data_IF_675569576093
#
_entry.id   IF_675569576093
#
_cell.length_a   1.000
_cell.length_b   1.000
_cell.length_c   1.000
_cell.angle_alpha   90.00
_cell.angle_beta   90.00
_cell.angle_gamma   90.00
#
_symmetry.space_group_name_H-M   'P 1'
#
loop_
_entity.id
_entity.type
_entity.pdbx_description
1 polymer ?
#
# COMPACT_ATOMS: atom_id res chain seq x y z
N UNK A 1 4.13 -9.80 4.16
CA UNK A 1 3.96 -10.31 2.99
C UNK A 1 4.99 -10.24 1.67
N UNK A 2 5.46 -11.28 1.68
CA UNK A 2 6.37 -11.29 0.45
C UNK A 2 5.87 -11.19 -0.93
N UNK A 3 6.26 -10.45 -1.65
CA UNK A 3 6.12 -10.84 -3.78
C UNK A 3 5.95 -12.18 -3.43
N UNK A 4 4.97 -13.11 -3.25
CA UNK A 4 5.02 -14.15 -4.48
C UNK A 4 5.71 -14.09 -5.45
N UNK A 5 5.89 -15.01 -6.71
CA UNK A 5 5.85 -14.95 -7.64
C UNK A 5 4.89 -15.40 -8.20
N UNK A 6 4.40 -14.47 -9.13
CA UNK A 6 2.86 -15.06 -9.58
C UNK A 6 2.91 -15.77 -10.70
N UNK A 7 3.92 -16.47 -11.29
CA UNK A 7 4.16 -17.05 -12.28
C UNK A 7 3.66 -18.52 -11.92
N UNK A 8 3.34 -18.85 -11.12
CA UNK A 8 3.08 -19.96 -10.51
C UNK A 8 1.18 -20.47 -10.29
N UNK A 9 0.49 -18.85 -10.27
CA UNK A 9 -0.45 -19.19 -10.04
C UNK A 9 -1.63 -18.69 -11.12
N UNK A 10 -2.37 -19.62 -12.03
CA UNK A 10 -3.51 -19.10 -13.58
C UNK A 10 -4.05 -17.84 -12.83
N UNK A 11 -4.00 -16.84 -13.96
CA UNK A 11 -4.65 -15.98 -13.09
C UNK A 11 -3.87 -14.66 -13.54
N UNK A 12 -2.57 -14.71 -12.47
CA UNK A 12 -1.74 -13.74 -12.08
C UNK A 12 -0.57 -13.18 -13.39
N UNK A 13 -0.56 -12.06 -13.94
CA UNK A 13 0.27 -11.60 -14.43
C UNK A 13 1.86 -10.75 -13.88
N UNK A 14 2.82 -11.31 -14.09
CA UNK A 14 3.92 -10.69 -13.78
C UNK A 14 4.20 -9.57 -14.21
N UNK A 15 3.84 -7.82 -13.51
CA UNK A 15 4.67 -6.84 -13.83
C UNK A 15 6.14 -6.76 -13.38
N UNK A 16 7.20 -6.74 -14.08
CA UNK A 16 8.36 -6.47 -13.28
C UNK A 16 8.30 -4.92 -12.64
N UNK A 17 8.75 -4.89 -11.72
CA UNK A 17 9.01 -3.98 -10.29
C UNK A 17 9.68 -2.42 -11.02
N UNK A 18 10.29 -2.82 -12.40
CA UNK A 18 11.05 -2.04 -12.38
C UNK A 18 10.37 -1.30 -13.90
N UNK A 19 8.80 -1.75 -14.04
CA UNK A 19 8.08 -1.23 -15.29
C UNK A 19 7.39 0.08 -14.88
N UNK A 20 7.81 1.26 -15.52
CA UNK A 20 7.06 2.49 -14.72
C UNK A 20 7.16 3.49 -16.63
N UNK A 21 6.13 4.16 -16.58
CA UNK A 21 4.73 3.78 -16.19
C UNK A 21 4.02 2.72 -16.56
N UNK A 22 3.20 2.19 -15.59
CA UNK A 22 2.67 0.83 -16.05
C UNK A 22 1.16 1.40 -15.70
N UNK A 23 0.04 1.49 -17.75
CA UNK A 23 -1.00 1.84 -17.62
C UNK A 23 -1.85 0.71 -18.15
N UNK A 24 -1.60 -0.14 -18.51
CA UNK A 24 -2.32 -1.50 -19.18
C UNK A 24 -2.06 -2.73 -18.85
N UNK A 25 -2.90 -3.72 -18.96
CA UNK A 25 -2.82 -5.57 -18.41
C UNK A 25 -3.21 -5.29 -17.15
N UNK A 26 -3.48 -6.18 -16.63
CA UNK A 26 -3.65 -6.95 -15.49
C UNK A 26 -2.61 -7.62 -14.26
N UNK A 27 -1.10 -6.81 -13.97
CA UNK A 27 -0.63 -6.95 -13.00
C UNK A 27 -1.23 -7.23 -11.22
N UNK A 28 -0.83 -8.09 -10.77
CA UNK A 28 -1.03 -8.34 -9.67
C UNK A 28 -0.37 -7.75 -8.55
N UNK A 29 0.69 -7.05 -8.78
CA UNK A 29 0.84 -5.60 -8.19
C UNK A 29 -0.24 -4.45 -8.24
N UNK A 30 -0.25 -3.71 -7.49
CA UNK A 30 -0.34 -2.11 -7.62
C UNK A 30 -1.57 -2.25 -7.51
N UNK A 31 -2.77 -3.34 -6.58
CA UNK A 31 -4.03 -2.96 -6.42
C UNK A 31 -4.24 -4.22 -5.44
N UNK A 32 -5.89 -3.98 -4.96
CA UNK A 32 -6.16 -5.24 -4.06
C UNK A 32 -7.12 -6.26 -4.58
N UNK A 33 -7.40 -6.75 -4.38
CA UNK A 33 -8.50 -7.84 -4.65
C UNK A 33 -9.81 -7.99 -3.32
N UNK A 34 -10.89 -7.09 -3.85
CA UNK A 34 -12.06 -7.45 -3.06
C UNK A 34 -12.63 -8.99 -3.03
N UNK A 35 -12.68 -9.78 -2.06
CA UNK A 35 -13.11 -10.94 -2.13
C UNK A 35 -15.11 -10.59 -1.50
N UNK A 36 -15.34 -11.21 -1.69
CA UNK A 36 -17.18 -11.28 -1.44
C UNK A 36 -17.12 -13.12 -0.94
N UNK A 37 -17.40 -13.35 0.40
CA UNK A 37 -18.02 -14.26 0.74
C UNK A 37 -19.43 -14.36 1.48
N UNK A 38 -20.03 -14.75 1.21
CA UNK A 38 -21.87 -14.94 1.20
C UNK A 38 -21.51 -15.77 2.53
N UNK A 39 -22.38 -14.95 3.80
CA UNK A 39 -22.42 -15.99 4.84
C UNK A 39 -23.06 -17.52 5.32
N UNK A 40 -24.22 -17.36 4.01
CA UNK A 40 -25.21 -18.63 4.13
C UNK A 40 -24.38 -19.73 3.39
N UNK A 41 -23.31 -19.47 2.54
CA UNK A 41 -22.67 -20.35 1.11
C UNK A 41 -21.30 -20.16 1.08
N UNK A 42 -20.20 -20.07 2.00
CA UNK A 42 -18.89 -19.65 2.03
C UNK A 42 -18.04 -19.85 1.27
N UNK A 43 -18.45 -21.46 0.33
CA UNK A 43 -17.75 -21.86 -0.58
C UNK A 43 -18.24 -20.81 -1.93
N UNK A 44 -19.06 -20.35 -1.71
CA UNK A 44 -19.03 -19.77 -3.41
C UNK A 44 -18.24 -17.84 -3.39
N UNK A 45 -17.61 -17.92 -2.00
CA UNK A 45 -16.38 -17.05 -2.22
C UNK A 45 -16.19 -16.92 -3.40
N UNK A 46 -15.87 -15.54 -4.18
CA UNK A 46 -15.38 -15.23 -5.49
C UNK A 46 -14.72 -13.59 -5.46
N UNK A 47 -13.66 -13.33 -6.21
CA UNK A 47 -13.18 -11.68 -6.32
C UNK A 47 -14.53 -11.36 -7.49
N UNK A 48 -14.86 -10.05 -6.43
CA UNK A 48 -16.13 -8.97 -7.07
C UNK A 48 -15.11 -8.29 -7.97
N UNK A 49 -13.91 -7.92 -7.45
CA UNK A 49 -13.17 -6.31 -7.91
C UNK A 49 -12.00 -6.41 -7.82
N UNK A 50 -11.21 -5.57 -8.61
CA UNK A 50 -9.80 -5.75 -8.44
C UNK A 50 -9.05 -4.38 -8.49
N UNK A 51 -9.16 -2.84 -7.49
CA UNK A 51 -9.45 -1.81 -7.66
C UNK A 51 -7.61 -1.68 -7.62
N UNK A 52 -7.26 -0.71 -8.88
CA UNK A 52 -5.99 -0.01 -8.71
C UNK A 52 -5.60 1.09 -7.89
N UNK A 53 -5.37 0.88 -6.32
CA UNK A 53 -5.48 1.29 -5.27
C UNK A 53 -4.11 2.83 -5.86
N UNK A 54 -2.93 2.37 -6.49
CA UNK A 54 -1.93 3.08 -6.54
C UNK A 54 -1.74 3.99 -7.81
N UNK A 55 -3.21 4.16 -8.13
CA UNK A 55 -3.25 4.48 -9.78
C UNK A 55 -2.87 6.31 -9.80
N UNK A 56 -2.13 6.61 -10.22
CA UNK A 56 -1.93 8.34 -10.50
C UNK A 56 -2.89 9.09 -11.38
N UNK A 57 -3.91 9.27 -10.61
CA UNK A 57 -5.25 10.48 -11.82
C UNK A 57 -4.72 11.26 -12.44
N UNK A 58 -3.36 12.08 -12.56
CA UNK A 58 -3.47 12.46 -13.83
C UNK A 58 -2.84 11.88 -14.83
N UNK A 59 -2.04 10.78 -14.93
CA UNK A 59 -1.52 10.17 -15.64
C UNK A 59 -2.06 8.87 -15.98
N UNK A 60 -3.07 8.05 -15.08
CA UNK A 60 -3.43 6.71 -15.19
C UNK A 60 -2.33 5.80 -15.10
N UNK A 61 -1.02 5.94 -14.41
CA UNK A 61 -0.28 5.01 -14.11
C UNK A 61 -0.77 4.38 -12.59
N UNK A 62 -0.55 2.81 -12.85
CA UNK A 62 -1.03 2.19 -11.77
C UNK A 62 0.22 1.56 -10.64
N UNK A 63 1.50 2.27 -10.95
CA UNK A 63 2.22 2.60 -10.13
C UNK A 63 2.55 4.10 -9.73
N UNK A 64 1.68 4.73 -9.77
CA UNK A 64 1.56 6.00 -9.35
C UNK A 64 2.43 7.24 -8.45
N UNK A 65 2.21 6.30 -7.09
CA UNK A 65 2.69 6.39 -5.71
C UNK A 65 3.93 5.94 -5.77
N UNK A 66 4.67 7.18 -4.93
CA UNK A 66 6.19 7.08 -4.81
C UNK A 66 6.58 6.91 -3.27
N UNK A 67 7.84 5.50 -2.92
CA UNK A 67 7.67 6.13 -1.32
C UNK A 67 8.41 6.94 -0.44
N UNK A 68 9.69 7.38 -1.14
CA UNK A 68 10.58 8.61 -1.28
C UNK A 68 10.88 9.54 -2.22
N UNK A 69 11.25 10.70 -1.78
CA UNK A 69 11.94 11.24 -2.64
C UNK A 69 12.89 10.88 -3.91
N UNK A 70 13.42 10.65 -5.18
CA UNK A 70 14.06 10.33 -5.69
C UNK A 70 15.77 10.58 -5.29
N UNK A 71 16.82 9.61 -4.91
CA UNK A 71 17.86 9.88 -4.66
C UNK A 71 18.18 10.60 -3.37
N UNK A 72 17.36 10.55 -2.39
CA UNK A 72 17.59 11.18 -1.07
C UNK A 72 18.12 9.57 -0.22
N UNK A 73 19.21 10.32 0.70
CA UNK A 73 19.55 8.74 1.45
C UNK A 73 19.27 9.55 2.86
N UNK A 74 19.37 8.90 3.49
CA UNK A 74 19.30 8.60 4.98
C UNK A 74 20.30 9.14 5.70
N UNK A 75 19.70 10.42 6.72
CA UNK A 75 21.06 11.04 7.07
C UNK A 75 22.34 9.68 8.10
N UNK A 76 21.65 8.99 8.40
CA UNK A 76 22.92 7.65 8.95
C UNK A 76 23.51 7.46 8.55
N UNK A 77 24.09 7.37 7.21
CA UNK A 77 24.81 6.89 5.98
C UNK A 77 24.45 5.57 5.84
N UNK A 78 23.60 5.21 6.60
CA UNK A 78 23.08 3.85 6.08
C UNK A 78 22.39 3.52 4.90
N UNK A 79 23.01 2.12 3.85
CA UNK A 79 22.71 2.21 2.52
C UNK A 79 20.77 1.37 2.58
N UNK A 80 19.77 2.56 2.73
CA UNK A 80 18.97 2.45 2.43
C UNK A 80 18.53 2.57 0.94
N UNK A 81 17.97 1.88 -0.11
CA UNK A 81 17.52 2.14 -1.34
C UNK A 81 16.02 1.52 -1.07
N UNK A 82 15.45 2.98 -1.28
CA UNK A 82 13.65 3.00 -1.08
C UNK A 82 13.37 2.63 -3.01
N UNK A 83 12.36 1.68 -2.68
CA UNK A 83 11.62 1.40 -3.99
C UNK A 83 11.04 3.14 -4.63
N UNK A 84 11.27 2.61 -5.90
CA UNK A 84 11.25 4.35 -6.77
C UNK A 84 9.71 4.33 -6.55
N UNK A 85 8.80 2.96 -6.68
CA UNK A 85 7.10 3.35 -6.24
C UNK A 85 6.77 2.03 -5.28
N UNK A 86 5.18 2.66 -5.27
CA UNK A 86 4.58 1.85 -3.77
C UNK A 86 3.94 0.52 -4.26
N UNK A 87 4.18 -0.45 -4.62
CA UNK A 87 3.52 -1.87 -5.45
C UNK A 87 2.79 -2.50 -4.63
N UNK A 88 2.85 -2.88 -2.84
CA UNK A 88 2.44 -3.50 -2.30
C UNK A 88 1.88 -3.12 -0.77
N UNK A 89 0.32 -3.44 -0.21
CA UNK A 89 1.07 -3.22 1.42
C UNK A 89 1.48 -3.85 2.48
N UNK A 90 1.88 -3.30 2.64
CA UNK A 90 2.01 -4.40 4.15
C UNK A 90 0.79 -5.08 4.81
N UNK A 91 0.32 -3.79 5.39
CA UNK A 91 -1.23 -4.09 6.03
C UNK A 91 -2.18 -3.21 5.80
N UNK A 92 -3.54 -3.33 6.07
CA UNK A 92 -4.37 -2.71 5.60
C UNK A 92 -5.88 -2.79 6.82
N UNK A 93 -6.37 -1.88 7.39
CA UNK A 93 -7.24 -1.96 8.47
C UNK A 93 -8.48 -1.05 8.05
N UNK A 94 -9.39 -1.94 8.13
CA UNK A 94 -10.79 -1.32 7.63
C UNK A 94 -11.33 -0.76 8.51
N UNK A 95 -12.30 0.68 8.99
CA UNK A 95 -13.48 0.73 9.70
C UNK A 95 -14.40 1.06 9.13
N UNK A 96 -15.54 -0.13 8.77
CA UNK A 96 -16.49 0.32 8.42
C UNK A 96 -17.77 0.95 8.48
N UNK A 97 -17.92 1.19 10.11
CA UNK A 97 -18.98 1.82 10.48
C UNK A 97 -18.78 3.46 10.06
N UNK A 98 -17.52 3.88 9.70
CA UNK A 98 -17.31 5.32 9.01
C UNK A 98 -16.99 4.95 7.44
N UNK A 99 -16.96 3.93 7.29
CA UNK A 99 -16.79 4.08 5.34
C UNK A 99 -15.14 3.97 4.94
N UNK A 100 -14.28 3.95 6.31
CA UNK A 100 -12.90 4.02 5.97
C UNK A 100 -11.62 3.39 5.97
N UNK A 101 -10.96 2.65 5.22
CA UNK A 101 -9.97 1.70 5.21
C UNK A 101 -8.27 2.48 5.28
N UNK A 102 -7.29 2.47 6.05
CA UNK A 102 -6.09 2.93 6.13
C UNK A 102 -5.15 1.78 5.69
N UNK A 103 -4.26 1.84 4.80
CA UNK A 103 -2.99 0.92 4.40
C UNK A 103 -2.06 1.54 4.82
N UNK A 104 -0.75 0.84 4.93
CA UNK A 104 0.71 0.50 4.94
C UNK A 104 0.61 0.35 3.74
N UNK A 105 1.60 0.84 3.22
CA UNK A 105 1.93 0.74 1.92
C UNK A 105 3.31 0.79 1.68
N UNK A 106 4.28 0.40 2.20
CA UNK A 106 5.76 0.92 2.08
C UNK A 106 5.93 1.94 2.79
N UNK A 107 6.32 2.85 1.79
CA UNK A 107 6.37 4.37 2.31
C UNK A 107 5.45 5.25 2.16
N UNK A 108 4.66 4.87 1.89
CA UNK A 108 3.05 5.69 1.70
C UNK A 108 2.09 5.19 2.85
N UNK A 109 1.69 5.95 3.36
CA UNK A 109 -0.08 5.72 4.15
C UNK A 109 -1.00 6.08 3.43
N UNK A 110 -2.01 5.44 2.91
CA UNK A 110 -3.04 5.72 2.15
C UNK A 110 -4.27 5.73 3.13
N UNK A 111 -5.44 6.13 2.44
CA UNK A 111 -6.93 6.72 3.00
C UNK A 111 -7.84 6.09 2.09
N UNK A 112 -8.49 5.45 2.32
CA UNK A 112 -9.31 5.16 0.94
C UNK A 112 -10.96 4.92 1.64
N UNK A 113 -11.87 5.47 0.74
CA UNK A 113 -13.30 5.21 0.98
C UNK A 113 -13.62 3.75 0.87
N UNK A 114 -14.03 3.43 1.48
CA UNK A 114 -15.04 2.13 1.30
C UNK A 114 -16.65 1.87 1.83
N UNK A 115 -16.98 3.11 1.82
CA UNK A 115 -18.43 2.97 1.52
C UNK A 115 -19.23 1.78 0.61
N UNK A 116 -18.62 1.95 -1.20
CA UNK A 116 -18.81 0.81 -1.50
C UNK A 116 -17.53 0.23 -1.52
N UNK A 117 -17.30 -0.95 -0.97
CA UNK A 117 -16.77 -1.46 0.00
C UNK A 117 -15.56 -2.13 -1.99
N UNK A 118 -16.66 -2.59 -2.93
CA UNK A 118 -16.25 -2.91 -4.58
C UNK A 118 -15.58 -2.27 -5.09
N UNK A 119 -15.80 -0.69 -5.07
CA UNK A 119 -15.35 0.64 -6.02
C UNK A 119 -14.84 1.41 -4.78
N UNK A 120 -13.68 0.71 -3.84
CA UNK A 120 -12.73 1.95 -3.22
C UNK A 120 -12.17 3.17 -3.86
N UNK A 121 -12.39 4.14 -3.12
CA UNK A 121 -11.71 5.37 -3.95
C UNK A 121 -10.62 6.35 -2.71
N UNK A 122 -9.50 6.27 -3.34
CA UNK A 122 -8.47 6.99 -2.91
C UNK A 122 -8.83 8.41 -2.44
N UNK A 123 -8.57 8.53 -1.01
CA UNK A 123 -9.03 9.97 -0.65
C UNK A 123 -8.25 10.75 -0.64
N UNK A 124 -6.56 9.75 0.45
CA UNK A 124 -5.60 10.71 0.67
C UNK A 124 -4.44 9.63 0.59
N UNK A 125 -3.15 10.51 0.30
CA UNK A 125 -2.02 9.22 0.84
C UNK A 125 -0.91 10.65 1.00
N UNK A 126 -0.09 9.75 2.40
CA UNK A 126 1.12 10.56 3.02
C UNK A 126 2.21 9.83 2.71
N UNK A 127 3.63 10.60 2.75
CA UNK A 127 5.07 10.17 2.43
C UNK A 127 5.34 10.66 3.41
N UNK A 128 6.51 9.66 3.99
CA UNK A 128 7.35 10.15 5.21
C UNK A 128 8.91 10.28 4.36
N UNK A 129 9.24 11.47 4.38
CA UNK A 129 10.38 11.79 4.15
C UNK A 129 11.81 11.61 4.34
N UNK A 130 11.73 10.37 5.91
CA UNK A 130 12.56 10.52 6.64
C UNK A 130 12.65 8.66 6.75
N UNK A 131 12.21 8.22 4.98
CA UNK A 131 11.95 7.04 4.64
C UNK A 131 11.50 6.06 5.55
N UNK A 132 10.52 5.89 6.26
CA UNK A 132 9.47 5.02 6.32
C UNK A 132 9.45 4.29 5.72
N UNK A 133 9.13 2.87 6.02
CA UNK A 133 8.36 1.80 6.33
C UNK A 133 7.47 1.05 6.76
N UNK A 134 6.18 1.73 6.13
CA UNK A 134 4.75 1.22 6.84
C UNK A 134 4.58 -0.29 6.86
N UNK A 135 4.68 -0.47 8.58
CA UNK A 135 3.90 -2.13 8.67
C UNK A 135 2.46 -2.23 8.96
N UNK A 136 1.85 -1.07 9.92
CA UNK A 136 0.67 -1.10 10.13
C UNK A 136 0.07 0.24 9.92
N UNK A 137 -1.39 0.09 10.02
CA UNK A 137 -2.21 1.45 9.80
C UNK A 137 -3.24 1.10 10.81
N UNK A 138 -3.72 1.69 11.97
CA UNK A 138 -4.68 1.50 13.32
C UNK A 138 -5.34 2.71 13.32
N UNK A 139 -6.54 2.55 13.14
CA UNK A 139 -7.58 3.84 13.21
C UNK A 139 -7.25 3.96 15.14
N UNK A 140 -7.76 5.23 15.42
CA UNK A 140 -8.29 5.67 16.65
C UNK A 140 -10.03 4.93 16.98
N UNK A 141 -10.29 4.93 18.45
CA UNK A 141 -11.89 4.66 18.30
C UNK A 141 -12.62 4.92 17.54
N UNK A 142 -12.57 7.01 17.44
CA UNK A 142 -13.56 7.38 16.96
C UNK A 142 -13.35 7.83 15.35
N UNK A 143 -12.24 6.62 15.23
CA UNK A 143 -12.07 6.91 13.34
C UNK A 143 -10.93 8.37 12.83
N UNK A 144 -10.86 9.52 13.83
CA UNK A 144 -10.52 10.44 13.28
C UNK A 144 -9.00 10.75 13.18
N UNK A 145 -8.44 9.60 13.76
CA UNK A 145 -7.03 9.92 13.67
C UNK A 145 -6.35 8.18 12.86
N UNK A 146 -5.30 8.33 12.25
CA UNK A 146 -4.57 6.86 11.74
C UNK A 146 -3.66 7.12 11.99
N UNK A 147 -2.98 5.96 12.82
CA UNK A 147 -1.11 5.50 13.37
C UNK A 147 -0.37 4.87 12.59
N UNK A 148 0.10 5.11 11.77
CA UNK A 148 1.42 4.17 11.07
C UNK A 148 2.26 3.60 11.87
N UNK A 149 2.60 2.44 11.71
CA UNK A 149 4.18 1.81 12.76
C UNK A 149 5.15 1.59 11.59
N UNK A 150 6.17 2.02 11.86
CA UNK A 150 7.68 1.99 10.91
C UNK A 150 8.34 0.83 11.26
N UNK A 151 8.44 -0.18 10.10
CA UNK A 151 9.39 -1.27 10.52
C UNK A 151 11.02 -1.01 9.52
N UNK A 152 10.87 0.46 9.11
CA UNK A 152 12.32 0.32 8.10
C UNK A 152 13.64 -0.27 9.10
N UNK A 153 14.13 -1.15 7.97
CA UNK A 153 15.39 -1.71 8.41
C UNK A 153 14.72 -2.95 9.22
N UNK A 154 13.36 -3.61 9.14
CA UNK A 154 13.31 -4.53 9.73
C UNK A 154 13.38 -4.32 11.18
N UNK A 155 13.13 -3.58 11.92
CA UNK A 155 13.17 -3.26 13.44
C UNK A 155 14.30 -3.31 14.03
N UNK A 156 15.73 -3.28 12.78
CA UNK A 156 17.23 -3.54 13.48
C UNK A 156 17.63 -1.84 13.00
N UNK A 157 17.10 -1.30 11.67
CA UNK A 157 18.12 -0.58 11.45
C UNK A 157 16.85 0.83 10.97
N UNK A 158 17.05 2.35 11.07
CA UNK A 158 18.33 3.05 11.81
C UNK A 158 17.20 3.00 13.11
N UNK A 159 18.14 3.61 14.35
CA UNK A 159 17.21 3.88 15.71
C UNK A 159 16.79 5.18 15.30
N UNK A 160 15.78 5.14 15.48
CA UNK A 160 15.50 6.64 15.88
C UNK A 160 15.82 7.49 16.40
N UNK A 161 16.44 8.74 16.06
CA UNK A 161 17.07 9.44 16.57
C UNK A 161 15.73 11.27 16.65
N UNK A 162 16.06 11.99 17.60
CA UNK A 162 15.22 13.36 17.37
C UNK A 162 15.16 13.74 16.06
N UNK A 163 16.58 14.21 15.25
CA UNK A 163 16.32 14.21 13.93
C UNK A 163 15.53 13.62 12.61
N UNK A 164 15.08 12.37 13.10
CA UNK A 164 14.47 11.52 12.10
C UNK A 164 12.68 11.50 12.18
N UNK A 165 12.42 12.96 13.19
CA UNK A 165 11.11 12.99 13.22
C UNK A 165 11.06 14.67 12.52
N UNK A 166 9.84 14.16 11.81
CA UNK A 166 9.29 14.92 10.96
C UNK A 166 9.27 16.21 11.22
#
# INVERSE_FOLDING_TARGET
>A
SGVRSPLELAGCENAALTQSPVTTGNPTQWRIDVIKVPLAAPETASVVSQPRIFTDPATGAFNGLQNTLPGALHPSGTAYSPLPNTNTCHDVTAFPEIGLLAGACQGNGILLDISDPVNPVRLDQVVDKNFAYWHSATFNNDGTKVIFTDEWGGGVRPRCRASDLP
#
